data_IF_830598268540
#
_entry.id   IF_830598268540
#
_cell.length_a   1.000
_cell.length_b   1.000
_cell.length_c   1.000
_cell.angle_alpha   90.00
_cell.angle_beta   90.00
_cell.angle_gamma   90.00
#
_symmetry.space_group_name_H-M   'P 1'
#
loop_
_entity.id
_entity.type
_entity.pdbx_description
1 polymer ?
#
# COMPACT_ATOMS: atom_id res chain seq x y z
N UNK A 1 -7.20 -17.55 -58.95
CA UNK A 1 -6.67 -17.31 -58.14
C UNK A 1 -7.07 -16.28 -56.74
N UNK A 2 -7.85 -17.33 -55.95
CA UNK A 2 -8.16 -17.11 -54.71
C UNK A 2 -7.42 -17.24 -53.46
N UNK A 3 -7.34 -15.84 -52.76
CA UNK A 3 -6.78 -15.65 -51.40
C UNK A 3 -7.26 -16.43 -50.54
N UNK A 4 -7.25 -17.45 -49.77
CA UNK A 4 -7.83 -17.74 -48.79
C UNK A 4 -7.60 -17.52 -47.43
N UNK A 5 -7.80 -17.07 -46.64
CA UNK A 5 -7.48 -16.47 -45.11
C UNK A 5 -6.92 -17.77 -44.03
N UNK A 6 -6.07 -17.60 -43.28
CA UNK A 6 -5.59 -18.44 -42.11
C UNK A 6 -6.44 -19.34 -41.68
N UNK A 7 -7.77 -18.52 -41.81
CA UNK A 7 -9.13 -19.21 -40.91
C UNK A 7 -9.01 -20.55 -41.32
N UNK A 8 -9.42 -20.80 -42.63
CA UNK A 8 -9.96 -22.13 -43.51
C UNK A 8 -8.86 -23.14 -43.41
N UNK A 9 -8.09 -22.81 -42.53
CA UNK A 9 -6.84 -24.09 -42.50
C UNK A 9 -6.94 -24.93 -41.33
N UNK A 10 -7.49 -24.05 -40.20
CA UNK A 10 -7.57 -24.70 -38.83
C UNK A 10 -8.69 -25.31 -38.46
N UNK A 11 -9.48 -25.33 -39.49
CA UNK A 11 -10.79 -26.20 -39.44
C UNK A 11 -11.22 -27.76 -40.75
N UNK A 12 -10.03 -28.04 -41.12
CA UNK A 12 -10.23 -28.96 -41.82
C UNK A 12 -9.13 -30.09 -41.10
N UNK A 13 -8.65 -29.65 -40.44
CA UNK A 13 -7.52 -30.55 -39.55
C UNK A 13 -8.19 -31.47 -38.53
N UNK A 14 -9.36 -31.07 -37.94
CA UNK A 14 -9.79 -31.78 -36.64
C UNK A 14 -11.17 -33.15 -36.71
N UNK A 15 -11.17 -33.40 -38.04
CA UNK A 15 -12.41 -34.40 -38.71
C UNK A 15 -11.54 -35.65 -38.96
N UNK A 16 -10.40 -36.14 -38.95
CA UNK A 16 -9.70 -37.19 -39.36
C UNK A 16 -8.91 -37.94 -38.47
N UNK A 17 -9.28 -38.20 -37.14
CA UNK A 17 -8.68 -39.47 -36.43
C UNK A 17 -9.56 -39.66 -34.95
N UNK A 18 -10.30 -40.44 -35.38
CA UNK A 18 -12.01 -40.48 -34.83
C UNK A 18 -11.04 -42.56 -34.85
N UNK A 19 -11.03 -43.13 -33.54
CA UNK A 19 -11.10 -44.90 -33.32
C UNK A 19 -9.69 -45.52 -34.22
N UNK A 20 -8.72 -45.35 -33.59
CA UNK A 20 -7.82 -46.61 -33.76
C UNK A 20 -6.57 -46.03 -32.64
N UNK A 21 -6.58 -47.63 -31.68
CA UNK A 21 -5.09 -48.09 -30.76
C UNK A 21 -5.43 -47.55 -29.53
N UNK A 22 -6.17 -47.86 -29.04
CA UNK A 22 -6.40 -48.48 -27.50
C UNK A 22 -5.50 -49.91 -27.48
N UNK A 23 -4.77 -50.54 -26.44
CA UNK A 23 -3.70 -51.44 -26.85
C UNK A 23 -2.51 -51.88 -27.68
N UNK A 24 -1.27 -51.56 -27.11
CA UNK A 24 -0.35 -52.72 -27.23
C UNK A 24 1.03 -52.01 -25.98
N UNK A 25 1.11 -52.96 -25.12
CA UNK A 25 2.38 -52.54 -23.98
C UNK A 25 3.41 -53.01 -25.19
N UNK A 26 4.80 -52.81 -25.46
CA UNK A 26 6.13 -53.30 -25.45
C UNK A 26 7.02 -52.08 -24.59
N UNK A 27 7.89 -52.74 -23.89
CA UNK A 27 8.65 -52.23 -23.36
C UNK A 27 10.60 -52.50 -24.22
N UNK A 28 10.49 -51.03 -24.76
CA UNK A 28 11.66 -50.91 -25.46
C UNK A 28 11.68 -49.63 -25.88
N UNK A 29 12.55 -49.31 -25.38
CA UNK A 29 13.54 -48.07 -25.75
C UNK A 29 13.56 -46.64 -24.98
N UNK A 30 14.76 -47.40 -24.06
CA UNK A 30 15.07 -46.69 -22.80
C UNK A 30 16.72 -46.40 -22.55
N UNK A 31 17.49 -45.81 -23.37
CA UNK A 31 19.19 -45.37 -23.52
C UNK A 31 19.63 -45.97 -21.96
N UNK A 32 20.83 -46.76 -21.96
CA UNK A 32 21.42 -47.01 -20.99
C UNK A 32 21.80 -46.06 -19.84
N UNK A 33 21.10 -45.90 -18.60
CA UNK A 33 21.92 -44.64 -17.83
C UNK A 33 23.60 -45.08 -17.11
N UNK A 34 23.81 -44.24 -17.07
CA UNK A 34 25.42 -44.01 -16.89
C UNK A 34 25.50 -44.34 -14.98
N UNK A 35 26.18 -45.30 -14.42
CA UNK A 35 26.59 -45.63 -12.95
C UNK A 35 27.32 -44.14 -12.67
N UNK A 36 27.35 -43.49 -12.10
CA UNK A 36 27.65 -42.60 -10.91
C UNK A 36 27.91 -43.50 -9.46
N UNK A 37 28.90 -43.78 -8.92
CA UNK A 37 29.25 -44.40 -7.64
C UNK A 37 28.41 -44.20 -6.40
N UNK A 38 28.23 -45.39 -5.68
CA UNK A 38 27.95 -45.54 -4.29
C UNK A 38 28.68 -44.54 -3.37
N UNK A 39 28.01 -43.66 -2.70
CA UNK A 39 29.06 -42.94 -1.60
C UNK A 39 27.89 -43.34 -0.17
N UNK A 40 28.31 -44.37 0.71
CA UNK A 40 27.90 -44.69 1.71
C UNK A 40 28.16 -43.50 2.89
N UNK A 41 26.85 -43.15 3.25
CA UNK A 41 26.62 -41.82 3.93
C UNK A 41 25.40 -41.99 4.63
N UNK A 42 25.17 -42.32 6.21
CA UNK A 42 24.00 -41.90 7.17
C UNK A 42 22.85 -42.76 6.77
N UNK A 43 22.13 -43.67 7.45
CA UNK A 43 21.43 -43.88 8.33
C UNK A 43 19.94 -43.26 8.46
N UNK A 44 20.74 -42.28 9.45
CA UNK A 44 20.11 -40.73 9.81
C UNK A 44 19.42 -40.29 9.23
N UNK A 45 19.48 -39.92 8.07
CA UNK A 45 18.88 -38.81 7.00
C UNK A 45 17.66 -39.34 6.10
N UNK A 46 17.96 -40.63 6.02
CA UNK A 46 16.52 -41.26 6.16
C UNK A 46 15.25 -41.70 7.08
N UNK A 47 16.16 -41.85 8.20
CA UNK A 47 15.08 -41.85 9.38
C UNK A 47 14.07 -40.09 9.75
N UNK A 48 15.06 -39.37 9.51
CA UNK A 48 14.98 -37.85 9.43
C UNK A 48 13.44 -37.56 8.32
N UNK A 49 13.97 -38.50 7.39
CA UNK A 49 13.10 -37.36 6.04
C UNK A 49 11.95 -38.35 6.46
N UNK A 50 11.71 -39.64 7.02
CA UNK A 50 10.70 -40.37 6.88
C UNK A 50 9.40 -39.89 8.29
N UNK A 51 10.09 -39.00 9.19
CA UNK A 51 9.70 -38.21 10.66
C UNK A 51 8.91 -36.94 9.81
N UNK A 52 9.84 -36.32 9.07
CA UNK A 52 9.37 -35.39 8.70
C UNK A 52 8.07 -35.50 7.31
N UNK A 53 7.74 -36.55 6.78
CA UNK A 53 6.82 -36.79 6.10
C UNK A 53 5.83 -37.65 6.45
N UNK A 54 6.16 -38.14 7.97
CA UNK A 54 4.91 -38.32 8.40
C UNK A 54 4.60 -37.59 9.72
N UNK A 55 5.20 -36.58 9.74
CA UNK A 55 4.83 -35.27 10.50
C UNK A 55 3.77 -34.15 9.67
N UNK A 56 4.71 -34.35 8.54
CA UNK A 56 3.81 -33.79 7.17
C UNK A 56 2.28 -34.20 7.14
N UNK A 57 2.12 -36.19 7.06
CA UNK A 57 1.18 -36.25 6.42
C UNK A 57 -0.09 -36.53 7.85
N UNK A 58 0.23 -36.92 9.02
CA UNK A 58 -0.03 -36.47 10.07
C UNK A 58 -1.03 -35.15 10.53
N UNK A 59 -0.01 -33.59 10.11
CA UNK A 59 -0.61 -32.42 10.03
C UNK A 59 -1.70 -31.92 8.73
N UNK A 60 -1.27 -32.87 7.62
CA UNK A 60 -2.31 -32.94 6.32
C UNK A 60 -3.42 -33.41 6.79
N UNK A 61 -3.65 -34.86 7.65
CA UNK A 61 -4.80 -35.47 7.92
C UNK A 61 -5.30 -34.66 8.98
N UNK A 62 -4.78 -34.02 9.80
CA UNK A 62 -5.42 -33.22 11.03
C UNK A 62 -5.96 -31.76 10.37
N UNK A 63 -5.29 -31.44 9.81
CA UNK A 63 -6.25 -30.18 8.60
C UNK A 63 -7.23 -30.80 8.04
N UNK A 64 -7.01 -31.78 6.97
CA UNK A 64 -8.31 -32.45 6.36
C UNK A 64 -9.61 -33.01 7.32
N UNK A 65 -9.08 -33.46 8.19
CA UNK A 65 -10.42 -33.56 9.24
C UNK A 65 -10.93 -32.77 10.47
N UNK A 66 -10.36 -31.49 10.34
CA UNK A 66 -10.90 -30.43 10.70
C UNK A 66 -11.64 -30.13 9.98
N UNK A 67 -11.46 -30.35 8.87
CA UNK A 67 -12.87 -30.13 7.17
C UNK A 67 -14.11 -30.14 7.05
N UNK A 68 -14.06 -31.33 7.76
CA UNK A 68 -15.74 -32.07 7.74
C UNK A 68 -16.62 -31.04 8.67
N UNK A 69 -17.26 -29.81 7.52
CA UNK A 69 -18.32 -29.53 8.66
C UNK A 69 -19.35 -29.98 8.96
N UNK A 70 -19.43 -30.36 10.26
CA UNK A 70 -20.84 -31.30 11.03
C UNK A 70 -21.48 -29.89 10.65
N UNK A 71 -22.46 -30.62 10.05
CA UNK A 71 -23.72 -29.79 9.46
C UNK A 71 -24.03 -29.84 8.16
N UNK A 72 -23.51 -30.20 6.70
CA UNK A 72 -24.15 -30.44 5.68
C UNK A 72 -24.13 -29.03 4.80
N UNK A 73 -23.55 -28.20 5.43
CA UNK A 73 -22.82 -26.94 4.79
C UNK A 73 -21.55 -26.93 3.66
N UNK A 74 -21.91 -27.10 2.00
CA UNK A 74 -21.51 -26.59 1.56
C UNK A 74 -20.05 -25.65 1.51
N UNK A 75 -20.63 -24.49 1.38
CA UNK A 75 -20.53 -23.33 1.40
C UNK A 75 -20.06 -22.51 2.89
N UNK A 76 -18.47 -22.42 2.96
CA UNK A 76 -18.14 -22.31 4.03
C UNK A 76 -17.73 -20.60 4.12
N UNK A 77 -18.63 -19.84 5.12
CA UNK A 77 -18.82 -18.22 5.94
C UNK A 77 -16.92 -17.65 5.54
N UNK A 78 -17.13 -16.77 5.20
CA UNK A 78 -15.71 -15.77 5.08
C UNK A 78 -15.37 -15.71 6.37
N UNK A 79 -14.71 -16.38 7.25
CA UNK A 79 -13.26 -15.78 8.02
C UNK A 79 -12.73 -14.74 8.07
N UNK A 80 -13.50 -13.17 9.00
CA UNK A 80 -13.02 -12.21 8.66
C UNK A 80 -11.73 -12.46 9.91
N UNK A 81 -10.33 -12.27 9.88
CA UNK A 81 -9.19 -12.19 10.46
C UNK A 81 -9.51 -11.01 11.30
N UNK A 82 -9.29 -11.47 12.51
CA UNK A 82 -9.28 -10.23 13.83
C UNK A 82 -7.95 -9.85 13.98
N UNK A 83 -7.43 -8.54 13.97
CA UNK A 83 -5.53 -8.18 14.43
C UNK A 83 -5.23 -7.22 14.10
N UNK A 84 -3.66 -7.50 13.82
CA UNK A 84 -2.83 -6.58 13.57
C UNK A 84 -2.51 -7.52 11.95
N UNK A 85 -2.57 -6.79 10.83
CA UNK A 85 -1.80 -7.51 9.52
C UNK A 85 -0.56 -7.91 9.34
N UNK A 86 -0.13 -9.23 9.52
CA UNK A 86 0.89 -9.74 9.23
C UNK A 86 2.17 -9.08 8.84
N UNK A 87 3.17 -8.88 8.52
CA UNK A 87 4.07 -8.32 7.87
C UNK A 87 4.61 -9.22 6.54
N UNK A 88 4.08 -10.49 7.03
CA UNK A 88 4.32 -11.19 5.60
C UNK A 88 3.57 -10.65 4.48
N UNK A 89 2.30 -10.36 5.03
CA UNK A 89 1.40 -9.34 3.87
C UNK A 89 2.37 -8.20 2.79
N UNK A 90 3.10 -7.60 3.83
CA UNK A 90 3.93 -6.38 3.23
C UNK A 90 4.82 -6.87 2.41
N UNK A 91 5.54 -8.17 3.27
CA UNK A 91 6.76 -8.56 2.10
C UNK A 91 6.33 -8.81 0.99
N UNK A 92 4.93 -9.85 0.98
CA UNK A 92 4.98 -10.23 0.12
C UNK A 92 4.34 -9.62 -1.78
N UNK A 93 3.57 -8.03 -1.15
CA UNK A 93 3.54 -6.77 -2.13
C UNK A 93 5.09 -6.17 -2.30
N UNK A 94 5.96 -6.33 -1.59
CA UNK A 94 7.51 -5.69 -1.66
C UNK A 94 7.95 -6.34 -2.77
N UNK A 95 7.82 -7.80 -2.33
CA UNK A 95 8.36 -8.58 -3.64
C UNK A 95 8.19 -9.02 -4.85
N UNK A 96 6.46 -8.48 -5.03
CA UNK A 96 5.64 -8.47 -6.04
C UNK A 96 6.21 -7.28 -6.76
N UNK A 97 6.72 -6.07 -6.00
CA UNK A 97 6.70 -4.72 -6.98
C UNK A 97 8.71 -5.14 -7.41
N UNK A 98 8.98 -5.77 -6.70
CA UNK A 98 10.92 -6.85 -6.83
C UNK A 98 11.84 -5.39 -6.32
N UNK A 99 12.11 -5.91 -5.50
CA UNK A 99 12.94 -5.48 -4.31
C UNK A 99 14.18 -4.59 -4.84
N UNK A 100 15.02 -4.78 -5.56
CA UNK A 100 16.25 -4.07 -5.97
C UNK A 100 15.68 -2.91 -6.97
N UNK A 101 14.82 -3.00 -7.55
CA UNK A 101 14.33 -1.59 -8.50
C UNK A 101 13.42 -1.02 -7.69
N UNK A 102 12.64 -1.52 -6.48
CA UNK A 102 12.04 -0.76 -5.35
C UNK A 102 12.87 0.34 -4.39
N UNK A 103 14.38 -0.36 -4.17
CA UNK A 103 15.04 0.11 -3.29
C UNK A 103 15.78 1.34 -4.22
N UNK A 104 16.19 1.04 -5.76
CA UNK A 104 16.58 1.95 -6.55
C UNK A 104 15.25 3.50 -6.45
N UNK A 105 14.23 3.03 -6.65
CA UNK A 105 13.23 4.25 -6.66
C UNK A 105 13.43 4.69 -5.54
N UNK A 106 13.60 4.21 -3.98
CA UNK A 106 13.17 5.01 -3.08
C UNK A 106 14.91 5.66 -2.65
N UNK A 107 15.94 4.88 -3.64
CA UNK A 107 16.73 6.18 -3.18
C UNK A 107 17.14 7.25 -4.08
N UNK A 108 16.18 7.06 -5.56
CA UNK A 108 16.05 8.05 -6.40
C UNK A 108 14.90 9.25 -5.38
N UNK A 109 14.09 8.64 -4.55
CA UNK A 109 13.38 9.59 -4.04
C UNK A 109 13.78 10.15 -2.48
N UNK A 110 14.86 9.69 -2.15
CA UNK A 110 15.55 10.27 -0.80
C UNK A 110 16.90 11.21 -1.04
N UNK A 111 17.28 10.95 -2.70
CA UNK A 111 18.15 12.42 -3.12
C UNK A 111 17.49 12.93 -3.61
N UNK A 112 16.69 13.20 -4.44
CA UNK A 112 15.12 14.24 -4.57
C UNK A 112 15.03 14.87 -3.61
N UNK A 113 14.32 14.51 -1.78
CA UNK A 113 14.03 15.23 -1.25
C UNK A 113 15.36 15.80 -0.16
N UNK A 114 16.51 15.11 -0.62
CA UNK A 114 18.04 15.73 -0.33
C UNK A 114 18.15 16.79 -1.28
N UNK A 115 17.99 17.07 -2.42
CA UNK A 115 18.16 18.24 -3.10
C UNK A 115 17.21 19.32 -3.12
N UNK A 116 15.90 18.98 -2.28
CA UNK A 116 14.86 19.82 -2.51
C UNK A 116 15.11 20.73 -0.95
N UNK A 117 15.78 19.82 0.21
CA UNK A 117 16.30 20.26 1.42
C UNK A 117 17.69 21.22 1.31
N UNK A 118 18.48 20.64 0.52
CA UNK A 118 20.01 21.06 0.06
C UNK A 118 19.56 22.53 -0.90
N UNK A 119 18.51 22.86 -1.51
CA UNK A 119 18.17 23.56 -2.00
C UNK A 119 17.78 25.14 -1.46
N UNK A 120 16.72 24.52 -0.13
CA UNK A 120 16.41 25.40 0.57
C UNK A 120 17.85 26.12 1.79
N UNK A 121 18.52 25.07 2.06
CA UNK A 121 19.99 26.12 2.84
C UNK A 121 21.27 26.53 1.60
N UNK A 122 20.99 26.07 1.09
CA UNK A 122 21.67 26.92 0.29
C UNK A 122 21.01 28.12 -0.22
N UNK A 123 19.66 28.59 -0.48
CA UNK A 123 18.81 29.90 -0.63
C UNK A 123 18.95 30.48 1.06
N UNK A 124 19.03 30.15 1.98
CA UNK A 124 19.20 30.95 3.18
C UNK A 124 20.48 31.66 3.25
N UNK A 125 22.09 30.51 2.52
CA UNK A 125 23.59 31.15 2.70
C UNK A 125 23.65 32.05 1.24
N UNK A 126 22.22 32.05 0.47
CA UNK A 126 22.39 33.14 -0.50
C UNK A 126 21.62 34.58 -0.12
N UNK A 127 21.40 34.41 1.57
CA UNK A 127 20.05 35.44 1.30
C UNK A 127 20.93 36.01 2.91
N UNK A 128 21.94 35.18 3.38
CA UNK A 128 22.93 35.77 4.32
C UNK A 128 24.46 36.60 3.56
N UNK A 129 24.35 36.37 2.11
CA UNK A 129 25.80 36.73 2.27
C UNK A 129 26.00 38.02 1.91
N UNK A 130 26.98 39.22 2.61
CA UNK A 130 27.48 39.69 2.88
C UNK A 130 27.95 41.22 2.24
N UNK A 131 28.46 40.70 0.79
CA UNK A 131 28.32 41.15 -0.23
C UNK A 131 27.25 41.56 -1.17
N UNK A 132 25.78 40.94 -0.75
CA UNK A 132 24.67 41.06 -1.50
C UNK A 132 24.13 41.91 -0.60
N UNK A 133 24.14 41.81 0.86
CA UNK A 133 23.22 42.41 1.53
C UNK A 133 23.68 44.13 1.53
N UNK A 134 25.32 44.41 0.94
CA UNK A 134 25.61 45.84 1.40
C UNK A 134 25.34 46.45 0.05
N UNK A 135 24.18 47.87 -0.26
CA UNK A 135 23.51 48.66 -1.17
C UNK A 135 24.63 49.03 -2.11
N UNK A 136 26.36 49.16 -1.65
CA UNK A 136 27.19 49.69 -2.40
C UNK A 136 27.76 48.64 -2.89
N UNK A 137 27.98 47.38 -2.50
CA UNK A 137 28.75 46.77 -3.44
C UNK A 137 27.58 45.84 -4.16
N UNK A 138 26.46 45.36 -4.32
CA UNK A 138 25.68 44.95 -4.90
C UNK A 138 25.63 45.58 -5.98
N UNK A 139 25.55 47.22 -6.52
CA UNK A 139 25.84 47.07 -7.95
C UNK A 139 27.33 47.66 -8.51
N UNK A 140 28.34 46.97 -7.88
CA UNK A 140 29.47 46.99 -8.78
C UNK A 140 29.30 45.60 -9.41
N UNK A 141 30.36 44.95 -10.37
CA UNK A 141 30.85 44.15 -11.22
C UNK A 141 31.18 42.85 -10.46
N UNK A 142 31.34 43.08 -9.32
CA UNK A 142 31.58 41.91 -8.18
C UNK A 142 30.20 41.10 -7.15
N UNK A 143 29.33 42.24 -7.48
CA UNK A 143 28.06 42.30 -7.32
C UNK A 143 27.20 41.04 -8.05
N UNK A 144 27.26 41.62 -9.21
CA UNK A 144 26.69 40.95 -10.43
C UNK A 144 27.11 39.86 -10.38
N UNK A 145 28.49 39.30 -10.44
CA UNK A 145 29.09 37.84 -10.72
C UNK A 145 28.57 37.39 -9.79
N UNK A 146 28.76 37.52 -8.88
CA UNK A 146 28.13 36.75 -7.28
C UNK A 146 26.64 36.32 -7.19
N UNK A 147 25.75 37.04 -7.77
CA UNK A 147 24.57 37.32 -7.91
C UNK A 147 24.11 35.69 -9.24
N UNK A 148 24.73 36.25 -10.26
CA UNK A 148 24.64 35.20 -11.48
C UNK A 148 25.30 33.60 -10.72
N UNK A 149 26.59 33.91 -10.44
CA UNK A 149 26.81 32.39 -9.37
C UNK A 149 25.96 31.53 -8.80
N UNK A 150 24.91 32.92 -7.41
CA UNK A 150 24.04 31.64 -6.87
C UNK A 150 22.98 30.97 -7.35
N UNK A 151 22.58 32.26 -8.62
CA UNK A 151 21.61 31.99 -9.82
C UNK A 151 21.81 30.85 -10.33
N UNK A 152 23.08 30.63 -11.30
CA UNK A 152 22.91 29.65 -11.79
C UNK A 152 23.47 27.90 -10.92
N UNK A 153 23.71 28.02 -9.42
CA UNK A 153 24.30 27.15 -9.09
C UNK A 153 22.52 26.50 -8.92
N UNK A 154 21.50 27.57 -7.80
CA UNK A 154 20.45 27.41 -7.66
C UNK A 154 19.25 26.60 -8.98
N UNK A 155 19.18 27.48 -10.00
CA UNK A 155 18.96 27.27 -11.03
C UNK A 155 19.19 25.68 -11.66
N UNK A 156 20.82 25.99 -12.19
CA UNK A 156 21.21 25.28 -13.04
C UNK A 156 21.49 23.72 -12.05
N UNK A 157 22.16 24.07 -11.07
CA UNK A 157 22.42 22.35 -9.97
C UNK A 157 21.10 21.94 -9.64
N UNK A 158 20.73 22.58 -8.30
CA UNK A 158 19.63 22.40 -8.17
C UNK A 158 18.46 21.59 -8.55
N UNK A 159 17.96 22.89 -9.60
CA UNK A 159 16.57 23.06 -10.10
C UNK A 159 16.84 21.57 -11.26
N UNK A 160 17.63 21.30 -11.63
CA UNK A 160 17.87 20.78 -13.05
C UNK A 160 17.82 19.04 -12.14
N UNK A 161 18.55 18.92 -11.44
CA UNK A 161 18.84 17.67 -10.34
C UNK A 161 17.67 16.88 -9.81
N UNK A 162 17.12 18.22 -9.36
CA UNK A 162 15.77 17.83 -8.37
C UNK A 162 14.69 17.91 -9.55
N UNK A 163 14.39 18.28 -11.12
CA UNK A 163 13.29 17.73 -11.70
C UNK A 163 13.81 16.47 -12.57
N UNK A 164 15.16 16.15 -12.84
CA UNK A 164 15.25 14.82 -13.44
C UNK A 164 15.45 13.43 -12.50
N UNK A 165 15.49 14.00 -11.07
CA UNK A 165 15.08 12.82 -9.86
C UNK A 165 14.56 12.81 -9.39
N UNK A 166 13.30 13.43 -9.68
CA UNK A 166 11.91 13.77 -9.86
C UNK A 166 10.95 12.92 -10.58
N UNK A 167 11.77 12.95 -11.78
CA UNK A 167 10.97 12.41 -13.27
C UNK A 167 11.14 10.80 -12.70
N UNK A 168 12.79 10.85 -12.60
CA UNK A 168 13.30 9.22 -12.75
C UNK A 168 12.69 8.90 -11.35
N UNK A 169 12.18 8.85 -10.27
CA UNK A 169 11.34 8.73 -9.07
C UNK A 169 10.22 8.12 -9.27
N UNK A 170 9.43 9.29 -9.92
CA UNK A 170 7.80 8.74 -10.39
C UNK A 170 7.67 7.72 -11.75
N UNK A 171 8.19 7.66 -12.72
CA UNK A 171 8.71 6.61 -13.72
C UNK A 171 8.46 5.89 -12.86
N UNK A 172 9.57 5.01 -11.98
CA UNK A 172 10.12 3.69 -11.70
C UNK A 172 9.24 3.43 -10.62
N UNK A 173 8.80 4.46 -9.89
CA UNK A 173 7.62 4.20 -8.82
C UNK A 173 6.62 3.54 -9.29
N UNK A 174 5.75 4.44 -10.14
CA UNK A 174 4.60 4.26 -11.05
C UNK A 174 5.19 3.12 -11.95
N UNK A 175 5.94 3.08 -12.57
CA UNK A 175 6.23 1.04 -13.54
C UNK A 175 6.53 0.16 -12.52
N UNK A 176 6.23 -0.05 -11.37
CA UNK A 176 6.80 -0.73 -10.54
C UNK A 176 5.25 -1.46 -9.88
N UNK A 177 4.45 -0.25 -9.62
CA UNK A 177 3.52 -0.22 -9.24
C UNK A 177 2.22 -1.46 -9.75
N UNK A 178 2.46 -0.77 -10.90
CA UNK A 178 2.00 -1.52 -12.29
C UNK A 178 2.09 -3.08 -12.19
N UNK A 179 3.62 -3.09 -12.34
CA UNK A 179 3.83 -4.45 -12.27
C UNK A 179 4.13 -5.60 -11.57
N UNK A 180 3.58 -5.03 -9.96
CA UNK A 180 3.20 -5.46 -8.60
C UNK A 180 1.97 -5.93 -9.26
N UNK A 181 0.86 -5.42 -9.11
CA UNK A 181 -0.35 -4.88 -9.80
C UNK A 181 -0.42 -6.56 -10.89
N UNK A 182 -0.03 -6.32 -11.70
CA UNK A 182 0.48 -7.54 -12.83
C UNK A 182 0.43 -9.01 -12.30
N UNK A 183 1.61 -9.08 -11.70
CA UNK A 183 2.44 -9.99 -11.12
C UNK A 183 1.27 -10.79 -9.91
N UNK A 184 0.73 -10.03 -9.14
CA UNK A 184 0.16 -10.61 -8.62
C UNK A 184 -1.45 -10.95 -8.64
N UNK A 185 -2.23 -9.89 -10.16
CA UNK A 185 -3.05 -10.93 -10.76
C UNK A 185 -2.70 -12.18 -11.71
N UNK A 186 -1.63 -12.40 -12.22
CA UNK A 186 -1.03 -13.32 -12.40
C UNK A 186 -1.01 -14.50 -11.16
N UNK A 187 -0.10 -14.22 -10.41
CA UNK A 187 -0.53 -14.88 -9.35
C UNK A 187 -1.49 -15.61 -8.74
N UNK A 188 -2.67 -14.56 -8.97
CA UNK A 188 -4.02 -15.44 -8.27
C UNK A 188 -4.94 -16.52 -9.02
N UNK A 189 -4.70 -15.91 -10.26
CA UNK A 189 -5.06 -16.41 -11.70
C UNK A 189 -4.63 -17.77 -11.60
N UNK A 190 -3.08 -18.11 -11.85
CA UNK A 190 -2.40 -19.20 -11.67
C UNK A 190 -3.00 -20.20 -10.95
N UNK A 191 -2.95 -20.00 -9.65
CA UNK A 191 -3.36 -20.20 -8.09
C UNK A 191 -5.11 -21.02 -8.30
N UNK A 192 -5.31 -19.99 -9.04
CA UNK A 192 -7.18 -20.40 -9.04
C UNK A 192 -7.10 -21.20 -10.20
N UNK A 193 -6.43 -21.54 -11.48
CA UNK A 193 -6.70 -22.52 -11.99
C UNK A 193 -6.04 -24.00 -11.72
N UNK A 194 -5.26 -24.03 -10.74
CA UNK A 194 -4.13 -25.22 -10.09
C UNK A 194 -5.23 -25.28 -8.72
N UNK A 195 -6.30 -25.00 -8.81
CA UNK A 195 -7.38 -25.23 -7.04
C UNK A 195 -7.75 -26.18 -7.37
N UNK A 196 -7.93 -27.67 -6.09
CA UNK A 196 -9.17 -28.75 -6.54
C UNK A 196 -10.64 -28.45 -6.75
N UNK A 197 -10.97 -29.14 -7.38
CA UNK A 197 -12.70 -29.12 -7.65
C UNK A 197 -13.29 -28.14 -6.62
N UNK A 198 -13.13 -29.44 -5.47
CA UNK A 198 -13.78 -28.78 -4.46
C UNK A 198 -13.45 -27.59 -3.22
N UNK A 199 -12.63 -26.63 -3.75
CA UNK A 199 -12.52 -25.30 -3.28
C UNK A 199 -13.25 -24.60 -4.30
N UNK A 200 -13.87 -24.99 -5.50
CA UNK A 200 -15.29 -24.30 -6.14
C UNK A 200 -16.08 -24.55 -5.96
N UNK A 201 -16.46 -26.04 -5.18
CA UNK A 201 -17.92 -26.31 -4.55
C UNK A 201 -18.26 -25.66 -3.02
N UNK A 202 -17.26 -25.30 -2.38
CA UNK A 202 -17.23 -24.92 -1.05
C UNK A 202 -17.28 -23.30 -1.50
N UNK A 203 -16.65 -22.71 -2.56
CA UNK A 203 -16.20 -21.26 -2.13
C UNK A 203 -17.04 -20.28 -3.39
N UNK A 204 -18.08 -19.07 -3.36
CA UNK A 204 -19.39 -18.79 -3.72
C UNK A 204 -18.75 -18.15 -4.70
N UNK A 205 -19.06 -18.57 -5.88
CA UNK A 205 -18.65 -17.81 -7.37
C UNK A 205 -18.21 -16.48 -7.13
N UNK A 206 -19.36 -15.88 -6.31
CA UNK A 206 -19.59 -14.00 -6.16
C UNK A 206 -18.02 -13.65 -5.32
N UNK A 207 -17.63 -14.48 -4.00
CA UNK A 207 -16.36 -14.39 -3.56
C UNK A 207 -15.19 -14.14 -4.46
N UNK A 208 -14.88 -15.10 -5.18
CA UNK A 208 -13.60 -15.14 -6.42
C UNK A 208 -14.05 -14.13 -7.58
N UNK A 209 -14.75 -13.26 -7.46
CA UNK A 209 -15.54 -12.33 -8.49
C UNK A 209 -15.01 -10.97 -8.08
N UNK A 210 -15.17 -10.96 -6.69
CA UNK A 210 -15.37 -9.80 -5.88
C UNK A 210 -13.50 -9.88 -5.88
N UNK A 211 -12.50 -11.08 -5.59
CA UNK A 211 -11.61 -10.76 -5.16
C UNK A 211 -10.50 -10.26 -6.75
N UNK A 212 -10.69 -10.68 -7.79
CA UNK A 212 -10.80 -10.30 -9.30
C UNK A 212 -11.34 -8.99 -9.39
N UNK A 213 -11.87 -8.17 -8.97
CA UNK A 213 -12.84 -6.71 -9.26
C UNK A 213 -12.52 -6.14 -8.43
N UNK A 214 -12.99 -5.83 -7.52
CA UNK A 214 -12.85 -4.71 -5.86
C UNK A 214 -11.41 -5.31 -5.52
N UNK A 215 -10.99 -6.02 -5.21
CA UNK A 215 -9.45 -6.34 -4.30
C UNK A 215 -8.62 -5.95 -5.80
N UNK A 216 -8.58 -6.62 -6.26
CA UNK A 216 -7.47 -6.18 -7.43
C UNK A 216 -7.56 -4.53 -7.57
N UNK A 217 -8.98 -3.99 -8.02
CA UNK A 217 -8.63 -2.70 -8.01
C UNK A 217 -7.92 -1.78 -6.84
N UNK A 218 -8.47 -2.16 -5.90
CA UNK A 218 -7.73 -1.72 -4.62
C UNK A 218 -6.32 -1.64 -4.66
N UNK A 219 -5.82 -2.77 -5.19
CA UNK A 219 -4.49 -3.17 -5.34
C UNK A 219 -4.17 -2.22 -5.84
N UNK A 220 -4.51 -1.88 -7.67
CA UNK A 220 -3.66 -1.28 -8.97
C UNK A 220 -3.98 0.35 -8.05
N UNK A 221 -4.98 0.80 -8.21
CA UNK A 221 -5.01 2.16 -7.71
C UNK A 221 -5.07 2.88 -6.74
N UNK A 222 -6.08 2.28 -5.32
CA UNK A 222 -5.83 2.97 -4.39
C UNK A 222 -4.62 3.05 -3.14
N UNK A 223 -3.70 1.42 -3.44
CA UNK A 223 -2.81 1.03 -2.56
C UNK A 223 -1.84 2.04 -3.18
N UNK A 224 -1.61 1.75 -4.26
CA UNK A 224 -0.08 3.23 -4.64
C UNK A 224 -0.22 4.31 -4.63
N UNK A 225 -1.62 5.26 -4.40
CA UNK A 225 -1.46 6.54 -4.15
C UNK A 225 -1.42 6.58 -2.19
N UNK A 226 -1.94 5.54 -1.78
CA UNK A 226 -1.63 5.58 -0.04
C UNK A 226 -0.58 5.66 0.30
N UNK A 227 0.29 4.09 -0.80
CA UNK A 227 2.45 4.55 -0.01
C UNK A 227 2.45 5.40 -0.34
N UNK A 228 2.09 6.40 -1.45
CA UNK A 228 2.91 7.42 -2.20
C UNK A 228 2.69 8.43 -1.20
N UNK A 229 1.84 8.53 -0.90
CA UNK A 229 1.15 9.63 0.41
C UNK A 229 1.77 9.58 1.39
N UNK A 230 1.68 8.52 1.68
CA UNK A 230 2.80 8.14 3.33
C UNK A 230 4.04 7.91 3.17
N UNK A 231 4.73 7.85 2.10
CA UNK A 231 5.95 8.14 2.26
C UNK A 231 6.31 9.40 1.83
N UNK A 232 5.86 10.08 0.92
CA UNK A 232 6.16 11.59 1.00
C UNK A 232 5.68 12.34 2.30
N UNK A 233 4.94 12.15 3.19
CA UNK A 233 4.55 12.60 4.47
C UNK A 233 5.66 12.43 5.57
N UNK A 234 5.67 10.77 5.11
CA UNK A 234 6.47 10.39 6.23
C UNK A 234 8.20 10.98 5.49
N UNK A 235 8.79 11.27 4.67
CA UNK A 235 9.94 11.61 4.27
C UNK A 235 9.81 13.43 5.03
N UNK A 236 9.00 14.19 4.21
CA UNK A 236 8.79 15.46 4.65
C UNK A 236 9.17 16.00 6.37
N UNK A 237 8.26 14.81 7.17
CA UNK A 237 7.98 15.04 8.38
C UNK A 237 9.50 15.08 9.47
N UNK A 238 10.73 13.72 8.81
CA UNK A 238 11.77 13.33 8.93
C UNK A 238 12.54 14.74 8.57
N UNK A 239 12.29 14.96 7.30
CA UNK A 239 13.25 16.24 7.01
C UNK A 239 12.96 17.68 7.82
N UNK A 240 11.67 17.66 7.72
CA UNK A 240 11.62 19.43 8.95
C UNK A 240 12.36 18.91 10.44
N UNK A 241 12.33 17.49 11.00
CA UNK A 241 12.62 17.80 11.93
C UNK A 241 13.89 17.42 12.23
N UNK A 242 14.73 17.25 10.87
CA UNK A 242 16.56 17.09 11.10
C UNK A 242 16.77 18.69 10.68
N UNK A 243 15.86 19.50 9.86
CA UNK A 243 16.15 20.75 9.56
C UNK A 243 15.69 21.77 11.13
N UNK A 244 15.06 21.57 11.49
CA UNK A 244 14.83 22.21 12.87
C UNK A 244 15.60 21.59 13.82
N UNK A 245 16.22 20.38 13.91
CA UNK A 245 17.45 20.03 15.26
C UNK A 245 18.42 20.81 14.85
N UNK A 246 18.79 20.41 13.38
CA UNK A 246 20.11 21.49 13.01
C UNK A 246 20.09 22.47 13.58
N UNK A 247 18.83 23.29 13.25
CA UNK A 247 18.87 25.03 13.10
C UNK A 247 18.67 25.43 14.69
N UNK A 248 18.17 24.34 15.84
CA UNK A 248 17.78 24.67 17.36
C UNK A 248 18.23 23.05 17.87
N UNK A 249 19.46 22.95 18.25
CA UNK A 249 19.70 21.57 18.61
C UNK A 249 19.23 21.26 20.13
N UNK A 250 18.60 22.91 20.76
CA UNK A 250 17.65 23.09 22.11
C UNK A 250 15.99 22.71 21.70
N UNK A 251 15.90 22.73 20.97
CA UNK A 251 14.24 22.13 20.38
C UNK A 251 14.49 20.48 20.69
N UNK A 252 14.86 19.76 20.54
CA UNK A 252 15.46 18.52 21.13
C UNK A 252 14.82 18.53 22.62
N UNK A 253 14.98 18.76 23.58
CA UNK A 253 14.11 18.81 24.54
C UNK A 253 12.63 18.62 24.55
N UNK A 254 12.03 19.45 23.77
CA UNK A 254 10.50 20.09 23.59
C UNK A 254 10.14 18.72 22.88
N UNK A 255 10.97 18.09 21.68
CA UNK A 255 10.49 17.18 21.06
C UNK A 255 10.01 16.16 21.70
N UNK A 256 10.61 15.99 22.68
CA UNK A 256 10.40 14.46 23.37
C UNK A 256 9.12 14.14 24.28
N UNK A 257 8.56 15.48 24.91
CA UNK A 257 7.37 15.58 25.19
C UNK A 257 5.77 15.60 24.23
N UNK A 258 6.40 16.28 23.39
CA UNK A 258 5.47 16.66 22.26
C UNK A 258 5.17 15.10 21.84
N UNK A 259 6.90 14.17 21.26
CA UNK A 259 6.18 13.00 20.71
C UNK A 259 5.46 11.68 21.57
N UNK A 260 5.85 12.19 23.09
CA UNK A 260 4.52 11.36 24.20
C UNK A 260 3.39 11.47 23.85
N UNK A 261 2.70 13.00 23.62
CA UNK A 261 1.45 13.59 23.43
C UNK A 261 1.12 13.15 22.03
N UNK A 262 1.95 12.72 21.07
CA UNK A 262 1.38 12.05 19.80
C UNK A 262 1.45 10.83 19.97
N UNK A 263 1.80 10.01 20.60
CA UNK A 263 2.26 8.29 20.85
C UNK A 263 0.44 8.15 21.83
N UNK A 264 0.30 9.16 22.63
CA UNK A 264 -0.61 9.03 23.49
C UNK A 264 -2.16 9.16 22.19
N UNK A 265 -2.10 9.88 21.75
CA UNK A 265 -3.40 10.47 20.75
C UNK A 265 -3.34 9.24 19.62
N UNK A 266 -2.12 9.04 19.40
CA UNK A 266 -2.51 8.02 18.14
C UNK A 266 -2.74 6.77 18.48
N UNK A 267 -2.43 6.29 19.85
CA UNK A 267 -2.58 4.82 20.67
C UNK A 267 -4.19 5.01 20.71
N UNK A 268 -4.72 6.36 21.46
CA UNK A 268 -6.37 6.04 21.64
C UNK A 268 -6.83 6.21 20.52
N UNK A 269 -6.69 6.98 19.44
CA UNK A 269 -7.43 7.31 18.12
C UNK A 269 -7.28 5.75 17.45
N UNK A 270 -6.01 5.17 17.07
CA UNK A 270 -6.13 3.75 16.10
C UNK A 270 -7.23 2.81 16.85
N UNK A 271 -7.81 2.68 18.19
CA UNK A 271 -8.25 1.92 18.30
C UNK A 271 -9.44 1.99 18.59
N UNK A 272 -9.94 3.33 18.72
CA UNK A 272 -11.21 3.95 18.72
C UNK A 272 -11.97 4.10 17.27
N UNK A 273 -11.03 4.35 16.29
CA UNK A 273 -11.34 4.52 14.84
C UNK A 273 -11.88 2.64 14.45
N UNK A 274 -10.71 2.11 14.46
CA UNK A 274 -11.26 0.79 14.05
C UNK A 274 -12.38 -0.19 14.49
N UNK A 275 -12.58 0.42 15.78
CA UNK A 275 -13.56 -0.08 16.17
C UNK A 275 -14.68 0.51 15.79
N UNK A 276 -15.04 1.94 15.25
CA UNK A 276 -16.06 2.68 14.90
C UNK A 276 -16.41 2.28 13.37
N UNK A 277 -15.28 2.24 12.69
CA UNK A 277 -15.21 1.90 11.14
C UNK A 277 -15.99 0.19 11.33
N UNK A 278 -15.22 -0.54 12.12
CA UNK A 278 -16.24 -2.29 12.07
C UNK A 278 -17.27 -2.09 12.45
N UNK A 279 -18.30 -1.10 13.54
CA UNK A 279 -19.51 -0.68 13.64
C UNK A 279 -20.57 -0.55 12.35
N UNK A 280 -19.70 0.55 11.72
CA UNK A 280 -20.22 1.02 10.57
C UNK A 280 -20.23 0.07 9.74
N UNK A 281 -19.50 -0.66 9.16
CA UNK A 281 -19.32 -1.70 8.13
C UNK A 281 -20.47 -2.85 8.53
N UNK A 282 -20.43 -3.05 9.67
CA UNK A 282 -21.91 -4.34 10.40
C UNK A 282 -22.84 -3.50 10.15
N UNK A 283 -23.20 -2.38 10.22
CA UNK A 283 -24.57 -1.63 10.24
C UNK A 283 -24.97 -1.60 8.71
N UNK A 284 -24.15 -0.94 7.43
CA UNK A 284 -24.28 -1.25 6.28
C UNK A 284 -24.60 -2.14 5.65
N UNK A 285 -24.33 -3.81 6.44
CA UNK A 285 -24.59 -4.72 5.41
C UNK A 285 -26.82 -5.71 5.66
N UNK A 286 -27.00 -5.04 6.76
CA UNK A 286 -28.55 -5.11 6.84
C UNK A 286 -29.39 -4.08 5.94
N UNK A 287 -28.93 -3.05 5.32
CA UNK A 287 -29.48 -1.89 4.43
C UNK A 287 -29.84 -2.61 3.11
N UNK A 288 -28.37 -3.17 2.48
CA UNK A 288 -28.00 -3.76 1.52
C UNK A 288 -29.12 -5.19 1.30
N UNK A 289 -29.27 -6.03 2.30
CA UNK A 289 -29.61 -6.78 2.41
C UNK A 289 -31.57 -6.58 2.40
N UNK A 290 -31.66 -5.73 3.30
CA UNK A 290 -33.74 -5.31 3.07
C UNK A 290 -33.89 -4.53 1.65
N UNK A 291 -32.77 -4.52 1.37
CA UNK A 291 -32.59 -3.20 -0.16
C UNK A 291 -33.06 -4.81 -1.03
N UNK A 292 -32.27 -5.68 -1.25
CA UNK A 292 -32.19 -6.93 -2.16
C UNK A 292 -33.54 -7.35 -1.61
N UNK A 293 -34.79 -7.86 -0.45
CA UNK A 293 -35.52 -8.56 -0.12
C UNK A 293 -36.43 -7.86 -0.77
N UNK A 294 -36.45 -6.11 -0.62
CA UNK A 294 -37.68 -5.64 -1.32
C UNK A 294 -37.94 -5.62 -2.64
N UNK A 295 -36.31 -5.33 -3.45
CA UNK A 295 -36.86 -6.23 -5.18
C UNK A 295 -37.16 -7.02 -5.58
N UNK A 296 -36.95 -8.13 -4.14
CA UNK A 296 -37.57 -9.58 -5.20
C UNK A 296 -38.99 -9.84 -4.24
N UNK A 297 -39.26 -9.22 -3.79
CA UNK A 297 -40.92 -8.93 -2.68
C UNK A 297 -41.51 -7.97 -3.39
N UNK A 298 -41.20 -7.24 -4.34
CA UNK A 298 -41.98 -6.29 -4.41
C UNK A 298 -43.29 -5.80 -4.57
N UNK A 299 -43.43 -7.38 -5.91
CA UNK A 299 -44.76 -7.48 -6.29
C UNK A 299 -45.94 -7.97 -4.71
N UNK A 300 -45.27 -8.64 -3.63
CA UNK A 300 -45.75 -8.92 -2.73
C UNK A 300 -46.57 -7.84 -1.34
N UNK A 301 -45.05 -6.94 -1.62
CA UNK A 301 -45.60 -5.64 -0.61
C UNK A 301 -46.39 -4.66 -1.23
N UNK A 302 -46.08 -4.76 -2.53
CA UNK A 302 -47.64 -3.90 -3.21
C UNK A 302 -49.05 -4.64 -3.22
N UNK A 303 -49.01 -5.66 -3.14
CA UNK A 303 -50.33 -6.85 -3.35
C UNK A 303 -50.70 -6.31 -1.77
N UNK A 304 -49.95 -6.10 -0.36
CA UNK A 304 -49.98 -6.23 1.09
C UNK A 304 -50.10 -5.14 1.05
N UNK A 305 -50.17 -3.80 0.79
CA UNK A 305 -50.12 -2.23 0.82
C UNK A 305 -48.92 -1.99 1.75
N UNK A 306 -48.49 -3.21 2.30
CA UNK A 306 -46.67 -2.81 3.05
C UNK A 306 -46.16 -1.93 2.88
N UNK A 307 -46.08 -0.99 2.12
CA UNK A 307 -44.73 -0.24 1.08
C UNK A 307 -44.64 0.89 2.39
N UNK A 308 -45.21 1.62 3.48
CA UNK A 308 -45.02 2.36 4.28
C UNK A 308 -44.08 2.00 5.64
N UNK A 309 -44.30 0.34 5.65
CA UNK A 309 -43.47 -0.19 7.36
C UNK A 309 -42.10 -0.41 6.27
N UNK A 310 -42.12 -0.77 4.88
CA UNK A 310 -40.70 -1.00 4.59
C UNK A 310 -39.83 -0.11 4.14
N UNK A 311 -40.69 1.51 3.89
CA UNK A 311 -40.28 2.68 4.44
C UNK A 311 -39.30 2.64 5.35
N UNK A 312 -40.30 2.69 6.27
CA UNK A 312 -39.82 3.41 7.89
C UNK A 312 -38.52 1.93 8.01
N UNK A 313 -38.94 0.93 7.71
CA UNK A 313 -37.60 0.18 8.34
C UNK A 313 -36.42 0.63 7.39
N UNK A 314 -36.37 1.02 6.34
CA UNK A 314 -35.24 0.95 5.83
C UNK A 314 -34.69 2.74 6.04
N UNK A 315 -35.42 3.47 6.80
CA UNK A 315 -34.94 4.75 7.15
C UNK A 315 -34.52 4.64 8.84
N UNK A 316 -35.09 3.97 9.29
CA UNK A 316 -34.57 3.15 10.42
C UNK A 316 -33.11 2.64 10.55
N UNK A 317 -33.08 1.73 9.54
CA UNK A 317 -31.61 0.83 9.28
C UNK A 317 -30.57 1.76 8.79
N UNK A 318 -31.32 3.09 8.08
CA UNK A 318 -30.30 4.09 7.39
C UNK A 318 -29.79 4.71 8.27
N UNK A 319 -30.75 5.28 9.48
CA UNK A 319 -30.77 6.41 11.04
C UNK A 319 -28.96 5.98 11.47
N UNK A 320 -29.84 4.45 12.08
CA UNK A 320 -28.85 3.69 12.81
C UNK A 320 -27.20 3.72 12.29
N UNK A 321 -26.91 3.36 10.41
CA UNK A 321 -25.75 3.42 10.15
C UNK A 321 -25.15 4.98 9.45
N UNK A 322 -25.93 5.59 9.58
CA UNK A 322 -25.68 7.19 9.89
C UNK A 322 -25.13 7.74 11.33
N UNK A 323 -25.59 7.69 11.94
CA UNK A 323 -25.01 7.59 13.21
C UNK A 323 -23.80 7.11 13.26
N UNK A 324 -23.72 6.15 13.15
CA UNK A 324 -21.66 5.13 13.58
C UNK A 324 -20.59 6.15 12.35
N UNK A 325 -21.38 6.61 10.74
CA UNK A 325 -20.77 7.06 9.90
C UNK A 325 -20.38 8.87 10.34
N UNK A 326 -21.42 9.02 11.31
CA UNK A 326 -21.08 10.67 11.50
C UNK A 326 -20.32 10.42 12.74
N UNK A 327 -20.03 9.56 13.59
CA UNK A 327 -19.27 9.14 14.41
C UNK A 327 -17.66 9.17 14.05
N UNK A 328 -17.86 8.12 13.08
CA UNK A 328 -16.25 8.10 12.35
C UNK A 328 -16.06 9.05 11.89
N UNK A 329 -16.63 10.12 11.34
CA UNK A 329 -16.14 11.65 10.64
C UNK A 329 -15.73 12.32 12.13
N UNK A 330 -16.36 11.97 12.99
CA UNK A 330 -16.47 13.24 14.43
C UNK A 330 -14.93 12.39 14.72
N UNK A 331 -14.81 11.53 15.07
CA UNK A 331 -13.27 11.05 15.43
C UNK A 331 -12.08 11.37 14.38
N UNK A 332 -12.38 11.23 13.22
CA UNK A 332 -11.80 11.87 12.56
C UNK A 332 -11.06 12.84 12.47
N UNK A 333 -11.99 14.57 12.40
CA UNK A 333 -11.90 15.64 12.89
C UNK A 333 -11.55 15.87 14.51
N UNK A 334 -12.03 15.34 15.26
CA UNK A 334 -10.86 15.22 16.50
C UNK A 334 -9.16 15.04 16.44
N UNK A 335 -9.08 13.64 15.75
CA UNK A 335 -7.77 13.48 15.74
C UNK A 335 -7.39 15.15 15.05
N UNK A 336 -7.67 15.94 13.82
CA UNK A 336 -6.89 16.55 12.89
C UNK A 336 -6.95 17.72 14.29
N UNK A 337 -8.28 18.29 14.74
CA UNK A 337 -7.85 19.17 15.62
C UNK A 337 -6.59 18.67 16.84
N UNK A 338 -6.35 17.64 17.09
CA UNK A 338 -5.33 17.44 18.56
C UNK A 338 -3.83 17.64 17.46
N UNK A 339 -3.93 16.83 16.35
CA UNK A 339 -2.61 17.11 15.15
C UNK A 339 -2.42 18.79 14.89
N UNK A 340 -3.20 19.96 14.78
CA UNK A 340 -3.04 20.79 14.28
C UNK A 340 -3.08 21.66 15.56
N UNK A 341 -3.18 21.19 16.87
CA UNK A 341 -2.67 21.77 18.11
C UNK A 341 -1.42 21.34 18.38
N UNK A 342 -0.89 20.15 18.05
CA UNK A 342 0.25 19.61 18.25
C UNK A 342 1.40 20.56 17.35
N UNK A 343 1.22 20.50 16.06
CA UNK A 343 1.95 21.25 14.80
C UNK A 343 2.17 22.69 15.32
N UNK A 344 0.78 23.73 15.58
CA UNK A 344 0.83 25.07 16.56
C UNK A 344 1.73 24.96 17.56
N UNK A 345 2.31 24.26 18.63
CA UNK A 345 2.99 23.79 19.14
C UNK A 345 4.71 23.93 18.33
N UNK A 346 4.75 22.70 17.77
CA UNK A 346 6.07 22.73 17.35
C UNK A 346 6.62 24.44 16.91
N UNK A 347 5.57 24.85 16.00
CA UNK A 347 6.07 26.13 15.09
C UNK A 347 5.88 27.59 16.48
N UNK A 348 5.03 27.32 17.62
CA UNK A 348 5.43 28.45 18.44
C UNK A 348 6.78 28.28 19.49
N UNK A 349 6.91 27.07 19.95
CA UNK A 349 8.78 26.61 20.66
C UNK A 349 9.54 26.85 19.74
N UNK A 350 9.72 26.31 18.09
CA UNK A 350 10.49 26.98 17.01
C UNK A 350 10.90 28.09 16.99
N UNK A 351 9.67 29.10 17.01
CA UNK A 351 9.80 30.72 17.20
C UNK A 351 10.82 31.44 18.07
N UNK A 352 10.03 30.48 19.07
CA UNK A 352 10.39 31.37 20.65
C UNK A 352 11.84 31.01 20.55
N UNK A 353 12.15 30.10 20.27
CA UNK A 353 14.20 29.37 20.48
C UNK A 353 14.76 30.18 19.67
N UNK A 354 14.53 30.28 18.51
CA UNK A 354 15.42 30.72 17.48
C UNK A 354 15.51 32.55 17.86
N UNK A 355 14.15 33.09 18.30
CA UNK A 355 14.46 34.75 18.94
C UNK A 355 15.29 34.68 20.23
N UNK A 356 15.56 33.51 21.45
CA UNK A 356 16.26 33.40 22.07
C UNK A 356 17.79 33.10 21.64
N UNK A 357 17.69 32.63 20.91
CA UNK A 357 19.30 31.73 20.38
C UNK A 357 19.84 32.95 19.30
N UNK A 358 19.14 33.92 18.81
CA UNK A 358 20.02 34.92 18.30
C UNK A 358 20.73 34.68 16.77
N UNK A 359 19.94 33.45 16.41
CA UNK A 359 19.98 33.24 14.95
C UNK A 359 19.76 33.98 14.11
N UNK A 360 20.47 33.94 12.91
CA UNK A 360 20.02 34.88 11.54
C UNK A 360 18.57 34.70 11.21
N UNK A 361 18.20 36.01 10.87
CA UNK A 361 16.90 36.25 10.39
C UNK A 361 16.22 35.36 9.46
N UNK A 362 17.44 35.00 8.21
CA UNK A 362 17.11 33.69 7.57
C UNK A 362 16.68 32.12 7.62
N UNK A 363 17.16 32.00 8.36
CA UNK A 363 17.71 30.44 9.59
C UNK A 363 16.19 30.76 10.32
N UNK A 364 16.21 31.67 10.40
CA UNK A 364 13.92 31.57 11.40
C UNK A 364 13.52 31.76 10.47
N UNK A 365 13.47 32.24 9.43
CA UNK A 365 12.46 32.36 8.35
C UNK A 365 12.33 30.30 7.69
N UNK A 366 13.51 29.89 7.65
CA UNK A 366 14.03 28.68 7.01
C UNK A 366 12.77 27.97 7.84
N UNK A 367 13.22 27.49 9.07
CA UNK A 367 12.66 27.06 10.16
C UNK A 367 11.46 26.69 10.38
N UNK A 368 10.82 28.48 10.42
CA UNK A 368 9.38 28.56 10.28
C UNK A 368 8.24 27.86 8.67
N UNK A 369 8.92 28.60 8.03
CA UNK A 369 8.42 28.02 7.15
C UNK A 369 8.36 26.78 6.62
N UNK A 370 9.49 25.93 6.96
CA UNK A 370 9.27 24.24 7.13
C UNK A 370 8.27 23.61 8.28
N UNK A 371 8.41 24.77 9.39
CA UNK A 371 7.43 24.43 10.64
C UNK A 371 6.11 24.53 9.96
N UNK A 372 5.48 25.68 9.51
CA UNK A 372 3.87 25.99 8.70
C UNK A 372 3.72 25.28 7.60
N UNK A 373 4.83 24.68 6.51
CA UNK A 373 4.16 23.99 4.86
C UNK A 373 3.85 22.58 5.83
N UNK A 374 4.27 22.24 6.69
CA UNK A 374 3.93 20.81 7.33
C UNK A 374 3.04 20.54 8.36
N UNK A 375 2.43 22.13 8.59
CA UNK A 375 1.39 22.12 9.32
C UNK A 375 -0.02 21.68 8.63
#
# INVERSE_FOLDING_TARGET
DRKRSIVDRMTSDTDNTSKEQIYNFTSSDIPPRRSSKRLSEGNLSQALLIHESLDLSTTVTSTVKALHPIGGKLIIEEKLETGTVKKDVFLTYGRACGICMMSLALLSFAVNQGFLTGSSFFLTTWTEDQILLNATTRTRPEGFARMDYYLAVYGAFFGLSQLLTFVVFNYLYWYRMVRAADRLHHLLLDRLFHAPMFFFDQTPIGRILNRFSKDIDTVDNSLPLILRDWLTTAASIVVTLIVVLIQSPIFAAVLIPLMVFFYVIQRYYVRTSRQLKRIESITRSPIYGHFSESITGAAVIRAYRATDRFIQESVKRLDKNQLYFFASQAAIRWLQLNMDILANLVVLFAAIFQITSGGGGSDAGLSVSYALQEC
#
